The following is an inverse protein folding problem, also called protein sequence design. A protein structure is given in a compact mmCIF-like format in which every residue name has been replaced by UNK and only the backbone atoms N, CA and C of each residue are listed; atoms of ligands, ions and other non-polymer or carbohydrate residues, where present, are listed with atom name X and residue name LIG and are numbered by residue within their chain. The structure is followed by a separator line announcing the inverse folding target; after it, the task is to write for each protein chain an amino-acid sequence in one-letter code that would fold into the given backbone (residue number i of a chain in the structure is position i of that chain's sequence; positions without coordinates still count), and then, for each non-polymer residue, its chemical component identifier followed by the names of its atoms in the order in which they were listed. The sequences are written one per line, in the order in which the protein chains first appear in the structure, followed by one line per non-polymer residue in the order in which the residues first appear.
data_IF_199811804476
#
_entry.id   IF_199811804476
#
_cell.length_a   1.000
_cell.length_b   1.000
_cell.length_c   1.000
_cell.angle_alpha   90.00
_cell.angle_beta   90.00
_cell.angle_gamma   90.00
#
_symmetry.space_group_name_H-M   'P 1'
#
loop_
_entity.id
_entity.type
_entity.pdbx_description
1 polymer ?
#
# COMPACT_ATOMS: atom_id res chain seq x y z
N UNK A 1 17.30 -11.95 -7.93
CA UNK A 1 15.73 -12.76 -8.06
C UNK A 1 15.62 -13.43 -7.12
N UNK A 2 14.90 -13.31 -5.78
CA UNK A 2 14.72 -14.35 -5.07
C UNK A 2 13.13 -14.78 -5.59
N UNK A 3 13.20 -15.78 -6.07
CA UNK A 3 11.52 -16.51 -6.45
C UNK A 3 11.51 -17.29 -5.08
N UNK A 4 10.34 -16.50 -4.52
CA UNK A 4 9.72 -16.86 -3.29
C UNK A 4 8.72 -18.20 -4.22
N UNK A 5 8.75 -19.89 -3.52
CA UNK A 5 7.96 -20.36 -3.99
C UNK A 5 6.67 -20.12 -2.87
N UNK A 6 5.95 -19.37 -3.66
CA UNK A 6 4.40 -18.82 -3.63
C UNK A 6 3.92 -20.43 -3.05
N UNK A 7 3.87 -20.42 -1.68
CA UNK A 7 3.42 -22.15 -1.27
C UNK A 7 1.67 -22.17 -1.36
N UNK A 8 1.03 -22.68 -1.95
CA UNK A 8 -0.36 -22.62 -2.01
C UNK A 8 -1.24 -22.72 -1.16
N UNK A 9 -0.53 -22.75 -0.07
CA UNK A 9 -1.54 -22.76 1.41
C UNK A 9 -1.01 -21.36 1.84
N UNK A 10 -0.61 -20.38 1.44
CA UNK A 10 -0.59 -19.39 2.44
C UNK A 10 -2.01 -18.66 3.44
N UNK A 11 -1.57 -19.19 4.46
CA UNK A 11 -2.70 -18.28 5.68
C UNK A 11 -2.98 -16.95 5.56
N UNK A 12 -2.75 -16.00 4.79
CA UNK A 12 -2.53 -14.86 4.70
C UNK A 12 -2.75 -14.26 3.07
N UNK A 13 -4.04 -13.96 2.90
CA UNK A 13 -4.83 -12.97 1.60
C UNK A 13 -4.39 -11.88 1.63
N UNK A 14 -3.65 -11.33 0.21
CA UNK A 14 -3.50 -9.97 0.00
C UNK A 14 -3.93 -9.52 -1.08
N UNK A 15 -4.53 -8.45 -1.21
CA UNK A 15 -5.66 -8.00 -1.92
C UNK A 15 -5.00 -6.57 -2.54
N UNK A 16 -4.15 -6.25 -3.64
CA UNK A 16 -3.89 -4.86 -4.14
C UNK A 16 -5.56 -4.20 -4.07
N UNK A 17 -5.05 -3.05 -4.09
CA UNK A 17 -6.51 -1.66 -3.87
C UNK A 17 -6.15 -0.85 -5.19
N UNK A 18 -5.19 -1.00 -5.69
CA UNK A 18 -4.85 0.09 -6.93
C UNK A 18 -5.16 -0.19 -8.35
N UNK A 19 -6.10 0.95 -8.78
CA UNK A 19 -6.07 0.63 -10.43
C UNK A 19 -5.24 0.51 -11.56
N UNK A 20 -5.63 -0.74 -12.38
CA UNK A 20 -4.35 -0.19 -13.07
C UNK A 20 -3.60 0.91 -13.43
N UNK A 21 -4.53 2.07 -14.09
CA UNK A 21 -3.72 3.10 -14.07
C UNK A 21 -3.40 4.18 -13.39
N UNK A 22 -3.73 3.90 -11.72
CA UNK A 22 -3.13 4.39 -10.67
C UNK A 22 -1.66 3.40 -10.37
N UNK A 23 -1.52 2.21 -10.74
CA UNK A 23 -0.27 1.37 -10.53
C UNK A 23 0.91 1.93 -11.60
N UNK A 24 0.18 2.34 -13.14
CA UNK A 24 1.32 2.65 -13.68
C UNK A 24 1.39 4.26 -13.98
N UNK A 25 0.77 5.08 -13.33
CA UNK A 25 1.46 6.24 -12.55
C UNK A 25 2.25 6.37 -11.65
N UNK A 26 2.43 5.48 -10.70
CA UNK A 26 3.34 4.97 -9.80
C UNK A 26 4.49 4.65 -10.22
N UNK A 27 4.86 3.89 -10.96
CA UNK A 27 5.82 3.97 -12.00
C UNK A 27 6.92 4.74 -12.43
N UNK A 28 5.75 5.48 -13.24
CA UNK A 28 6.34 6.47 -14.23
C UNK A 28 6.48 7.82 -13.18
N UNK A 29 6.14 8.50 -12.41
CA UNK A 29 6.39 9.00 -11.03
C UNK A 29 7.58 8.95 -10.07
N UNK A 30 7.61 7.33 -9.97
CA UNK A 30 9.09 7.10 -9.68
C UNK A 30 8.63 6.87 -7.50
N UNK A 31 7.26 6.76 -7.25
CA UNK A 31 7.28 6.63 -5.83
C UNK A 31 7.31 5.80 -4.99
N UNK A 32 8.31 4.50 -5.49
CA UNK A 32 9.13 3.54 -4.69
C UNK A 32 10.06 3.58 -5.38
N UNK A 33 11.01 4.56 -5.68
CA UNK A 33 12.51 4.39 -6.56
C UNK A 33 13.47 4.62 -5.09
N UNK A 34 13.21 4.88 -3.95
CA UNK A 34 13.83 4.71 -2.93
C UNK A 34 12.47 3.89 -1.69
N UNK A 35 13.00 2.93 -0.96
CA UNK A 35 12.71 2.41 0.60
C UNK A 35 11.61 3.75 1.09
N UNK A 36 10.24 3.21 1.17
CA UNK A 36 9.77 4.08 1.71
C UNK A 36 8.94 3.45 3.47
N UNK A 37 8.71 4.07 4.15
CA UNK A 37 7.75 3.46 5.52
C UNK A 37 6.84 2.77 4.85
N UNK A 38 6.32 2.04 5.80
CA UNK A 38 5.28 1.26 5.73
C UNK A 38 4.47 1.34 7.00
N UNK A 39 3.06 1.40 6.74
CA UNK A 39 1.88 1.31 7.99
C UNK A 39 1.34 0.36 7.80
N UNK A 40 1.01 -0.65 8.79
CA UNK A 40 -0.15 -1.67 8.66
C UNK A 40 -1.32 -1.05 9.77
N UNK A 41 -2.03 -1.03 9.44
CA UNK A 41 -3.48 -1.14 10.17
C UNK A 41 -4.06 -2.60 10.28
N UNK A 42 -4.45 -3.01 11.65
CA UNK A 42 -4.91 -3.91 11.61
C UNK A 42 -6.12 -4.20 12.85
N UNK A 43 -7.29 -4.70 12.25
CA UNK A 43 -8.49 -4.83 13.47
C UNK A 43 -8.69 -6.34 13.61
N UNK A 44 -9.57 -6.62 14.44
CA UNK A 44 -10.64 -8.00 14.51
C UNK A 44 -11.51 -8.00 13.97
N UNK A 45 -12.12 -8.72 13.14
CA UNK A 45 -13.08 -9.16 12.02
C UNK A 45 -13.57 -10.36 11.92
N UNK A 46 -14.79 -10.37 12.55
CA UNK A 46 -15.10 -11.89 12.58
C UNK A 46 -14.53 -12.95 13.22
N UNK A 47 -13.31 -12.36 14.11
CA UNK A 47 -12.59 -13.52 15.11
C UNK A 47 -11.26 -13.72 13.92
N UNK A 48 -11.45 -13.13 12.64
CA UNK A 48 -10.01 -13.27 12.17
C UNK A 48 -9.16 -11.64 11.67
N UNK A 49 -8.54 -11.69 11.29
CA UNK A 49 -7.61 -10.05 10.74
C UNK A 49 -8.18 -9.32 9.69
N UNK A 50 -8.57 -8.44 9.44
CA UNK A 50 -8.86 -7.58 8.15
C UNK A 50 -7.43 -6.10 8.73
N UNK A 51 -6.52 -5.82 7.62
CA UNK A 51 -5.81 -5.38 7.72
C UNK A 51 -5.65 -4.42 6.18
N UNK A 52 -5.01 -3.45 6.55
CA UNK A 52 -5.23 -2.50 5.55
C UNK A 52 -3.15 -1.91 5.26
N UNK A 53 -2.51 -2.24 4.69
CA UNK A 53 -1.01 -1.49 4.24
C UNK A 53 -1.15 -0.18 3.37
N UNK A 54 0.00 0.57 3.94
CA UNK A 54 -0.09 1.99 3.23
C UNK A 54 1.32 2.35 3.45
N UNK A 55 1.50 3.06 2.36
CA UNK A 55 3.20 3.50 2.00
C UNK A 55 2.96 4.84 3.00
N UNK A 56 4.08 5.50 3.63
CA UNK A 56 3.81 6.90 3.93
C UNK A 56 4.84 7.54 3.28
N UNK A 57 4.05 8.33 2.10
CA UNK A 57 4.56 9.04 1.71
C UNK A 57 4.46 10.35 0.91
N UNK A 58 5.61 11.68 0.89
CA UNK A 58 5.23 12.50 0.57
C UNK A 58 4.05 13.14 -0.46
N UNK A 59 2.99 14.52 0.40
CA UNK A 59 2.12 14.76 -0.41
C UNK A 59 2.25 14.98 -1.57
N UNK A 60 3.00 15.95 -2.48
CA UNK A 60 3.26 16.35 -3.60
C UNK A 60 3.34 15.00 -4.44
N UNK A 61 4.39 13.92 -3.83
CA UNK A 61 4.30 12.73 -4.53
C UNK A 61 2.98 12.01 -5.30
N UNK A 62 2.17 11.60 -4.10
CA UNK A 62 0.78 11.09 -4.70
C UNK A 62 -0.13 12.04 -5.56
N UNK A 63 -0.19 13.64 -5.08
CA UNK A 63 -0.42 14.62 -6.23
C UNK A 63 -0.03 14.12 -7.67
N UNK A 64 1.34 13.87 -8.16
CA UNK A 64 2.28 13.73 -9.09
C UNK A 64 1.22 12.09 -9.80
N UNK A 65 1.06 11.07 -8.94
CA UNK A 65 0.39 9.40 -9.23
C UNK A 65 -1.06 10.27 -9.37
N UNK A 66 -1.97 11.10 -9.09
CA UNK A 66 -3.19 11.41 -9.13
C UNK A 66 -3.00 11.96 -10.66
N UNK A 67 -2.15 12.65 -11.03
CA UNK A 67 -2.32 13.75 -12.44
C UNK A 67 -2.19 12.62 -13.00
N UNK A 68 -0.61 11.95 -13.52
CA UNK A 68 -0.66 10.77 -14.14
C UNK A 68 -1.17 10.02 -14.50
N UNK A 69 -2.51 9.14 -13.41
CA UNK A 69 -3.69 8.68 -13.53
C UNK A 69 -4.64 8.65 -14.44
N UNK A 70 -4.82 10.02 -14.21
CA UNK A 70 -6.23 10.68 -14.98
C UNK A 70 -5.48 11.50 -16.33
N UNK A 71 -4.41 11.67 -16.39
CA UNK A 71 -4.02 12.23 -17.86
C UNK A 71 -4.27 11.82 -19.29
N UNK A 72 -4.40 10.54 -19.31
CA UNK A 72 -5.51 9.77 -20.36
C UNK A 72 -7.12 10.52 -20.55
N UNK A 73 -7.69 10.57 -19.44
CA UNK A 73 -9.15 11.31 -19.73
C UNK A 73 -8.56 12.64 -19.76
N UNK A 74 -8.40 12.99 -18.97
CA UNK A 74 -8.06 14.64 -18.99
C UNK A 74 -7.00 15.31 -19.29
N UNK A 75 -6.52 15.69 -20.66
CA UNK A 75 -5.03 15.81 -21.24
C UNK A 75 -4.44 17.06 -20.98
N UNK A 76 -5.51 17.72 -20.32
CA UNK A 76 -5.42 19.64 -20.06
C UNK A 76 -3.90 19.47 -18.74
N UNK A 77 -4.67 18.14 -17.92
CA UNK A 77 -3.67 18.15 -16.59
C UNK A 77 -2.30 17.89 -16.57
N UNK A 78 -2.03 17.44 -17.87
CA UNK A 78 -0.49 16.97 -18.56
C UNK A 78 0.52 18.43 -18.59
N UNK A 79 -0.65 19.79 -18.60
CA UNK A 79 -0.33 21.01 -18.99
C UNK A 79 -0.01 22.08 -18.07
N UNK A 80 -0.28 21.27 -16.55
CA UNK A 80 -0.10 22.37 -15.69
C UNK A 80 1.56 21.22 -14.76
N UNK A 81 2.26 22.85 -15.11
CA UNK A 81 3.50 22.55 -14.57
C UNK A 81 3.25 22.31 -13.03
N UNK A 82 4.51 21.44 -12.50
CA UNK A 82 4.86 21.71 -11.17
C UNK A 82 4.65 22.76 -10.69
N UNK A 83 3.96 22.97 -9.82
CA UNK A 83 3.71 24.62 -8.75
C UNK A 83 5.18 24.56 -8.33
N UNK A 84 6.12 25.47 -8.79
CA UNK A 84 7.59 26.04 -8.08
C UNK A 84 7.12 25.98 -6.48
N UNK A 85 7.78 25.10 -5.93
CA UNK A 85 7.89 25.48 -4.22
C UNK A 85 7.87 26.60 -3.68
N UNK A 86 7.00 27.66 -3.18
CA UNK A 86 6.59 28.60 -2.84
C UNK A 86 7.54 28.73 -1.64
N UNK A 87 8.78 29.36 -2.20
CA UNK A 87 9.77 30.04 -0.94
C UNK A 87 9.17 29.99 0.57
N UNK A 88 8.99 29.89 1.48
CA UNK A 88 8.71 30.24 2.82
C UNK A 88 9.25 31.61 3.36
N UNK A 89 8.66 32.71 3.11
CA UNK A 89 8.92 33.85 3.26
C UNK A 89 8.78 34.45 4.79
N UNK A 90 8.48 33.18 5.62
CA UNK A 90 7.99 33.21 7.01
C UNK A 90 9.43 33.00 7.77
N UNK A 91 9.40 34.13 8.86
CA UNK A 91 10.44 34.50 9.84
C UNK A 91 11.50 34.10 10.43
N UNK A 92 12.30 34.04 10.20
CA UNK A 92 13.72 32.71 10.17
C UNK A 92 14.14 33.45 12.29
N UNK A 93 13.08 33.22 13.01
CA UNK A 93 13.01 32.76 14.21
C UNK A 93 12.20 31.71 15.00
N UNK A 94 11.81 30.94 14.43
CA UNK A 94 11.71 29.64 15.08
C UNK A 94 11.51 28.32 13.95
N UNK A 95 13.00 28.16 13.70
CA UNK A 95 12.92 27.09 12.79
C UNK A 95 12.82 25.40 12.92
N UNK A 96 11.44 24.95 13.66
CA UNK A 96 11.13 23.74 13.72
C UNK A 96 11.02 23.80 11.83
N UNK A 97 11.84 22.45 11.80
CA UNK A 97 11.41 22.06 10.30
C UNK A 97 10.11 21.84 9.93
N UNK A 98 9.60 22.83 9.03
CA UNK A 98 8.32 22.19 8.93
C UNK A 98 8.85 21.05 7.14
N UNK A 99 8.76 19.70 7.78
CA UNK A 99 8.63 19.07 6.74
C UNK A 99 7.75 18.43 5.92
N UNK A 100 8.51 18.55 5.01
CA UNK A 100 7.48 17.79 4.22
C UNK A 100 6.18 17.09 4.34
N UNK A 101 5.01 17.26 4.33
CA UNK A 101 3.62 16.70 4.52
C UNK A 101 3.79 15.45 4.18
N UNK A 102 3.74 14.08 4.98
CA UNK A 102 3.74 13.09 4.38
C UNK A 102 2.47 12.57 4.56
N UNK A 103 1.35 11.40 3.79
CA UNK A 103 0.40 11.23 3.99
C UNK A 103 0.23 9.14 3.72
N UNK A 104 -0.53 8.56 4.32
CA UNK A 104 -0.52 7.18 3.85
C UNK A 104 -1.75 6.60 2.33
N UNK A 105 -0.87 6.65 1.27
CA UNK A 105 -1.17 6.04 0.61
C UNK A 105 -1.63 4.11 0.30
N UNK A 106 -2.62 3.74 0.29
CA UNK A 106 -3.55 2.78 0.55
C UNK A 106 -2.95 1.85 -0.68
N UNK A 107 -2.05 0.78 -0.10
CA UNK A 107 -1.32 -0.46 -1.50
C UNK A 107 -2.55 -1.35 -1.19
N UNK A 108 -3.15 -2.14 -0.50
CA UNK A 108 -4.01 -2.81 -0.70
C UNK A 108 -4.53 -3.33 1.06
N UNK A 109 -5.50 -4.49 1.27
CA UNK A 109 -6.11 -4.92 1.96
C UNK A 109 -5.24 -6.45 2.67
N UNK A 110 -5.42 -6.57 3.39
CA UNK A 110 -4.55 -8.18 3.93
C UNK A 110 -6.03 -8.71 4.95
N UNK A 111 -6.19 -10.35 4.61
CA UNK A 111 -6.93 -10.91 5.29
C UNK A 111 -6.20 -11.61 5.65
N UNK A 112 -6.98 -12.60 7.44
CA UNK A 112 -6.31 -13.58 8.01
C UNK A 112 -7.40 -13.93 8.52
N UNK A 113 -8.11 -15.72 8.22
CA UNK A 113 -9.02 -16.05 8.83
C UNK A 113 -8.78 -16.53 10.40
N UNK A 114 -9.77 -16.69 11.10
CA UNK A 114 -10.04 -16.79 12.25
C UNK A 114 -8.98 -18.04 12.75
N UNK A 115 -9.02 -19.22 11.60
CA UNK A 115 -8.57 -20.85 11.65
C UNK A 115 -6.99 -20.92 11.49
N UNK A 116 -6.63 -19.59 10.83
CA UNK A 116 -5.26 -18.96 10.50
C UNK A 116 -4.64 -18.13 11.32
N UNK A 117 -5.04 -17.82 12.55
CA UNK A 117 -4.53 -16.98 13.68
C UNK A 117 -3.48 -17.19 14.10
N UNK A 118 -2.38 -16.53 14.42
CA UNK A 118 -1.26 -17.15 15.05
C UNK A 118 -1.19 -16.50 17.09
N UNK A 119 -1.86 -15.48 16.89
CA UNK A 119 -2.13 -14.73 17.84
C UNK A 119 -3.21 -14.18 18.46
N UNK A 120 -4.41 -14.83 18.70
CA UNK A 120 -5.26 -14.92 18.70
C UNK A 120 -5.57 -13.75 19.73
N UNK A 121 -4.61 -14.32 21.16
CA UNK A 121 -4.90 -12.90 22.18
C UNK A 121 -4.19 -11.54 21.93
N UNK A 122 -3.61 -10.89 20.83
CA UNK A 122 -2.87 -10.23 20.60
C UNK A 122 -3.10 -9.45 19.62
N UNK A 123 -3.63 -8.25 19.17
CA UNK A 123 -3.74 -7.99 17.57
C UNK A 123 -2.49 -7.39 17.29
N UNK A 124 -1.60 -6.45 18.13
CA UNK A 124 -0.34 -5.82 17.91
C UNK A 124 0.66 -7.08 17.61
N UNK A 125 0.69 -8.15 17.79
CA UNK A 125 1.60 -9.24 17.44
C UNK A 125 1.17 -9.77 16.04
N UNK A 126 0.06 -10.03 15.73
CA UNK A 126 -0.68 -10.54 14.63
C UNK A 126 -0.23 -9.24 13.53
N UNK A 127 -0.52 -8.07 14.05
CA UNK A 127 -0.43 -7.03 12.68
C UNK A 127 1.64 -7.12 12.64
N UNK A 128 1.93 -7.37 13.50
CA UNK A 128 3.57 -7.40 13.35
C UNK A 128 4.20 -8.83 12.24
N UNK A 129 3.26 -9.92 13.11
CA UNK A 129 3.25 -11.22 12.09
C UNK A 129 2.78 -11.40 10.38
N UNK A 130 2.04 -10.77 10.45
CA UNK A 130 1.39 -10.29 9.49
C UNK A 130 2.05 -9.36 8.11
N UNK A 131 2.33 -8.01 8.72
CA UNK A 131 3.50 -7.61 7.82
C UNK A 131 4.80 -8.35 7.74
N UNK A 132 5.33 -9.15 8.33
CA UNK A 132 6.83 -10.07 8.27
C UNK A 132 6.19 -10.96 7.22
N UNK A 133 5.57 -11.54 7.32
CA UNK A 133 4.37 -12.74 6.12
C UNK A 133 4.61 -12.00 4.93
N UNK A 134 3.82 -10.49 4.68
CA UNK A 134 3.73 -9.89 3.58
C UNK A 134 5.16 -9.32 3.08
N UNK A 135 5.96 -8.81 3.99
CA UNK A 135 7.12 -8.60 3.15
C UNK A 135 8.11 -9.73 3.25
N UNK A 136 8.07 -10.90 3.41
CA UNK A 136 8.86 -12.20 2.91
C UNK A 136 8.51 -12.68 1.80
N UNK A 137 7.14 -12.44 1.42
CA UNK A 137 6.82 -12.84 -0.37
C UNK A 137 5.90 -14.26 0.16
N UNK A 138 5.22 -14.07 1.68
CA UNK A 138 4.76 -15.32 1.75
C UNK A 138 3.12 -15.44 1.97
N UNK A 139 2.62 -14.18 1.58
CA UNK A 139 1.31 -14.21 1.32
C UNK A 139 0.64 -14.64 0.07
N UNK A 140 -0.67 -14.97 0.11
CA UNK A 140 -1.42 -15.57 -1.16
C UNK A 140 -1.65 -14.33 -1.56
N UNK A 141 -2.32 -14.16 -3.15
CA UNK A 141 -3.31 -13.36 -3.80
C UNK A 141 -4.12 -13.67 -4.05
N UNK A 142 -5.08 -13.21 -3.17
CA UNK A 142 -6.72 -12.83 -3.03
C UNK A 142 -7.60 -13.60 -4.30
N UNK A 143 -6.71 -12.84 -5.80
CA UNK A 143 -7.73 -13.33 -7.10
C UNK A 143 -6.86 -14.36 -7.57
N UNK A 144 -6.04 -14.40 -6.92
CA UNK A 144 -5.29 -16.38 -7.60
C UNK A 144 -5.93 -17.78 -6.57
N UNK A 145 -6.13 -16.95 -5.31
CA UNK A 145 -7.03 -18.12 -4.95
C UNK A 145 -8.74 -17.86 -5.39
N UNK A 146 -9.39 -16.81 -4.93
CA UNK A 146 -10.44 -17.03 -5.79
C UNK A 146 -10.59 -17.82 -7.36
N UNK A 147 -9.94 -17.54 -8.17
CA UNK A 147 -9.66 -18.65 -9.42
C UNK A 147 -9.80 -20.12 -8.96
N UNK A 148 -8.42 -20.15 -8.20
CA UNK A 148 -8.37 -21.51 -7.34
C UNK A 148 -10.05 -22.23 -7.19
N UNK A 149 -10.34 -21.39 -5.88
CA UNK A 149 -11.83 -22.07 -5.33
C UNK A 149 -12.60 -22.03 -6.63
N UNK A 150 -12.78 -21.13 -7.38
CA UNK A 150 -14.10 -21.53 -8.47
C UNK A 150 -13.68 -22.77 -9.77
N UNK A 151 -12.39 -23.02 -10.12
CA UNK A 151 -11.98 -23.99 -10.75
C UNK A 151 -12.14 -25.62 -9.79
N UNK A 152 -12.50 -25.75 -8.57
CA UNK A 152 -12.22 -26.77 -7.48
C UNK A 152 -13.94 -26.92 -7.44
N UNK A 153 -14.87 -25.91 -7.41
CA UNK A 153 -16.09 -25.99 -7.51
C UNK A 153 -16.89 -26.87 -8.69
N UNK A 154 -16.20 -26.75 -10.01
CA UNK A 154 -16.83 -27.43 -10.99
C UNK A 154 -16.66 -28.64 -10.78
#
# INVERSE_FOLDING_TARGET
MLEGEVSDESPVLAQGSLPAATFAAIQQVGLFEHPVPLLLTAQDDDGGIRAILAAIVPARDVEKVERASRAAEEPWLASVDDAPEVPDFGNASDAEAEGVPHVPFALGVILRFPEDRKHPDSVDDEAMDLLATLLSGQAMDADRKRVENLLRSL
#
